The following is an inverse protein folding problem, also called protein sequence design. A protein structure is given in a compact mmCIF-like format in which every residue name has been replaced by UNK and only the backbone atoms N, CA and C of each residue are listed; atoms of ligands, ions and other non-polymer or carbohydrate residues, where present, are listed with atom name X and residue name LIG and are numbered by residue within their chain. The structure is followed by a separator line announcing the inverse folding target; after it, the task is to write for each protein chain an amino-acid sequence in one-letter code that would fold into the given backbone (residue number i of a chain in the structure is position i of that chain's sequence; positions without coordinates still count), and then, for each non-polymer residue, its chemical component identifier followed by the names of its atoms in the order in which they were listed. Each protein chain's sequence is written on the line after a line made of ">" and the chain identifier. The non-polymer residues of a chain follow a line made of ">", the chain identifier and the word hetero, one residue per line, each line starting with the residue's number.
data_IF_223663196145
#
_entry.id   IF_223663196145
#
_cell.length_a   1.000
_cell.length_b   1.000
_cell.length_c   1.000
_cell.angle_alpha   90.00
_cell.angle_beta   90.00
_cell.angle_gamma   90.00
#
_symmetry.space_group_name_H-M   'P 1'
#
loop_
_entity.id
_entity.type
_entity.pdbx_description
1 polymer ?
#
# COMPACT_ATOMS: atom_id res chain seq x y z
N UNK A 1 0.09 21.29 33.05
CA UNK A 1 0.52 21.64 31.79
C UNK A 1 -0.39 20.35 31.41
N UNK A 2 -1.19 21.00 30.63
CA UNK A 2 -2.58 20.04 30.09
C UNK A 2 -2.05 19.29 28.37
N UNK A 3 -1.61 18.48 28.21
CA UNK A 3 -1.89 18.15 27.29
C UNK A 3 -3.09 18.40 26.20
N UNK A 4 -3.02 18.51 24.75
CA UNK A 4 -4.30 18.87 23.49
C UNK A 4 -4.49 17.73 23.75
N UNK A 5 -5.55 17.36 23.92
CA UNK A 5 -6.52 16.29 23.74
C UNK A 5 -7.19 16.22 22.08
N UNK A 6 -6.54 15.49 21.41
CA UNK A 6 -7.09 15.00 20.26
C UNK A 6 -7.96 14.18 20.34
N UNK A 7 -8.90 14.56 20.76
CA UNK A 7 -10.16 13.77 20.00
C UNK A 7 -10.09 14.34 18.58
N UNK A 8 -10.27 12.89 17.56
CA UNK A 8 -10.89 12.99 16.48
C UNK A 8 -11.76 12.22 16.01
N UNK A 9 -12.83 12.12 16.67
CA UNK A 9 -14.22 11.02 16.64
C UNK A 9 -14.79 11.07 15.41
N UNK A 10 -13.64 10.45 14.49
CA UNK A 10 -13.95 10.27 13.51
C UNK A 10 -14.17 8.71 12.87
N UNK A 11 -14.98 7.90 12.65
CA UNK A 11 -15.44 6.75 12.39
C UNK A 11 -14.27 6.21 11.33
N UNK A 12 -13.75 5.45 11.52
CA UNK A 12 -12.64 4.84 10.42
C UNK A 12 -13.02 4.87 9.35
N UNK A 13 -12.52 5.46 8.41
CA UNK A 13 -12.87 5.92 7.11
C UNK A 13 -12.34 5.13 6.12
N UNK A 14 -12.93 4.39 5.08
CA UNK A 14 -11.63 3.85 4.00
C UNK A 14 -11.74 5.06 2.70
N UNK A 15 -10.21 5.04 2.58
CA UNK A 15 -9.81 6.49 1.64
C UNK A 15 -9.06 5.83 0.37
N UNK A 16 -10.08 6.13 -0.62
CA UNK A 16 -9.76 5.12 -1.93
C UNK A 16 -9.02 6.43 -2.92
N UNK A 17 -7.42 6.90 -3.07
CA UNK A 17 -7.03 8.17 -3.56
C UNK A 17 -6.34 8.12 -4.90
N UNK A 18 -6.71 8.84 -5.40
CA UNK A 18 -5.63 9.43 -6.51
C UNK A 18 -4.10 9.23 -5.88
N UNK A 19 -3.05 8.69 -6.40
CA UNK A 19 -1.58 9.07 -5.87
C UNK A 19 -1.16 10.02 -5.84
N UNK A 20 -1.60 11.02 -6.95
CA UNK A 20 -1.13 12.71 -7.52
C UNK A 20 -2.09 13.62 -6.26
N UNK A 21 -2.90 13.16 -5.36
CA UNK A 21 -3.28 14.15 -4.36
C UNK A 21 -2.68 14.05 -2.99
N UNK A 22 -2.08 12.66 -3.14
CA UNK A 22 -1.23 12.71 -1.68
C UNK A 22 -0.16 13.59 -1.06
N UNK A 23 -0.34 14.66 0.28
CA UNK A 23 0.10 15.61 0.68
C UNK A 23 -0.14 17.03 -0.54
N UNK A 24 -1.29 16.47 -1.22
CA UNK A 24 -1.62 18.67 -1.30
C UNK A 24 -3.17 18.67 -0.95
N UNK A 25 -3.48 20.05 -0.79
CA UNK A 25 -4.21 20.53 -0.36
C UNK A 25 -5.81 19.46 -0.10
N UNK A 26 -5.57 18.73 -1.19
CA UNK A 26 -7.16 17.82 -1.59
C UNK A 26 -6.98 16.56 -0.78
N UNK A 27 -5.77 16.32 -0.36
CA UNK A 27 -5.48 15.46 0.51
C UNK A 27 -6.21 14.94 2.01
N UNK A 28 -7.10 14.16 1.22
CA UNK A 28 -8.42 14.07 2.99
C UNK A 28 -7.61 13.57 3.87
N UNK A 29 -6.42 12.82 3.72
CA UNK A 29 -5.41 12.16 4.87
C UNK A 29 -4.80 13.36 5.26
N UNK A 30 -4.72 14.65 5.06
CA UNK A 30 -4.09 15.62 4.97
C UNK A 30 -1.78 15.25 5.28
N UNK A 31 -1.41 14.14 4.49
CA UNK A 31 -0.58 13.74 5.14
C UNK A 31 0.82 14.91 4.95
N UNK A 32 0.41 16.12 4.15
CA UNK A 32 1.64 17.26 4.49
C UNK A 32 1.38 17.75 5.89
N UNK A 33 1.31 18.04 6.73
CA UNK A 33 0.82 18.31 8.58
C UNK A 33 0.08 17.29 9.41
N UNK A 34 -0.30 16.38 8.87
CA UNK A 34 -0.94 15.57 10.11
C UNK A 34 0.11 13.88 9.56
N UNK A 35 -0.08 13.09 10.57
CA UNK A 35 0.39 11.60 10.23
C UNK A 35 -0.44 10.40 11.00
N UNK A 36 -1.73 10.14 10.36
CA UNK A 36 -2.53 9.48 11.21
C UNK A 36 -1.91 8.10 10.94
N UNK A 37 -2.05 7.09 11.68
CA UNK A 37 -1.52 5.42 11.76
C UNK A 37 -2.86 4.97 10.72
N UNK A 38 -2.07 3.86 10.84
CA UNK A 38 -3.56 2.86 9.99
C UNK A 38 -2.87 1.85 9.07
N UNK A 39 -3.57 1.06 8.50
CA UNK A 39 -3.14 0.06 6.75
C UNK A 39 -3.49 0.84 5.66
N UNK A 40 -2.23 0.71 4.77
CA UNK A 40 -3.22 1.11 3.06
C UNK A 40 -2.41 0.08 2.50
N UNK A 41 -3.25 0.13 1.52
CA UNK A 41 -3.13 -0.65 -0.20
C UNK A 41 -2.43 0.20 -1.01
N UNK A 42 -1.37 -0.39 -1.71
CA UNK A 42 -0.74 0.19 -3.05
C UNK A 42 -1.42 -0.27 -4.09
N UNK A 43 -1.93 0.19 -5.31
CA UNK A 43 -2.74 -0.67 -6.48
C UNK A 43 -1.70 0.13 -7.77
N UNK A 44 -0.47 -0.79 -8.26
CA UNK A 44 0.27 -0.95 -9.30
C UNK A 44 -0.64 -1.44 -10.62
N UNK A 45 -0.24 -0.20 -11.74
CA UNK A 45 -0.87 -1.32 -13.01
C UNK A 45 0.65 -1.42 -13.66
N UNK A 46 1.34 -2.52 -13.88
CA UNK A 46 2.89 -3.13 -14.88
C UNK A 46 2.58 -3.51 -15.78
N UNK A 47 3.26 -3.43 -16.53
CA UNK A 47 3.73 -4.07 -17.49
C UNK A 47 4.40 -5.79 -17.54
N UNK A 48 4.64 -6.72 -18.33
CA UNK A 48 5.70 -7.42 -18.22
C UNK A 48 7.03 -7.10 -17.74
N UNK A 49 8.02 -7.12 -16.72
CA UNK A 49 8.76 -7.02 -16.15
C UNK A 49 9.39 -7.52 -15.49
N UNK A 50 11.10 -7.95 -15.14
CA UNK A 50 11.85 -8.16 -14.49
C UNK A 50 12.55 -7.57 -13.31
N UNK A 51 12.59 -7.83 -11.90
CA UNK A 51 12.54 -6.91 -11.06
C UNK A 51 13.35 -7.35 -9.89
N UNK A 52 14.73 -6.85 -9.49
CA UNK A 52 15.70 -7.61 -8.74
C UNK A 52 14.79 -6.83 -7.10
N UNK A 53 14.67 -7.50 -6.56
CA UNK A 53 13.82 -6.97 -5.00
C UNK A 53 14.29 -7.00 -3.95
N UNK A 54 15.31 -6.49 -3.64
CA UNK A 54 16.44 -6.74 -2.78
C UNK A 54 16.84 -7.86 -2.19
N UNK A 55 16.59 -8.06 -0.89
CA UNK A 55 16.78 -10.08 -0.41
C UNK A 55 16.24 -10.82 -1.03
N UNK A 56 15.46 -10.37 -1.96
CA UNK A 56 14.16 -11.64 -2.27
C UNK A 56 14.95 -11.97 -3.97
N UNK A 57 15.88 -11.39 -4.29
CA UNK A 57 16.56 -11.15 -5.40
C UNK A 57 15.32 -11.08 -6.43
N UNK A 58 16.08 -11.42 -8.28
CA UNK A 58 15.15 -11.48 -9.28
C UNK A 58 14.17 -11.93 -9.24
N UNK A 59 12.73 -11.33 -9.83
CA UNK A 59 11.80 -12.27 -10.07
C UNK A 59 10.95 -11.80 -10.97
N UNK A 60 10.36 -12.24 -11.52
CA UNK A 60 9.58 -11.88 -13.07
C UNK A 60 8.05 -11.55 -12.84
N UNK A 61 8.05 -10.33 -13.12
CA UNK A 61 6.53 -9.91 -13.14
C UNK A 61 5.39 -9.63 -14.30
N UNK A 62 4.45 -10.90 -14.19
CA UNK A 62 3.80 -10.54 -15.47
C UNK A 62 2.71 -9.38 -15.95
N UNK A 63 2.72 -9.27 -16.29
CA UNK A 63 1.23 -7.73 -16.80
C UNK A 63 -0.08 -8.12 -16.22
N UNK A 64 -0.28 -7.21 -15.61
CA UNK A 64 -1.14 -7.35 -14.38
C UNK A 64 -1.54 -6.24 -13.72
N UNK A 65 -2.40 -6.05 -12.45
CA UNK A 65 -2.66 -5.21 -11.35
C UNK A 65 -1.59 -5.94 -10.12
N UNK A 66 -0.77 -5.54 -9.45
CA UNK A 66 0.07 -5.44 -8.15
C UNK A 66 -0.81 -5.14 -7.03
N UNK A 67 -1.40 -5.74 -6.04
CA UNK A 67 -2.00 -4.99 -4.59
C UNK A 67 -1.11 -5.43 -3.40
N UNK A 68 -0.19 -4.42 -2.94
CA UNK A 68 0.57 -4.34 -1.72
C UNK A 68 -0.09 -4.01 -0.58
N UNK A 69 -0.20 -5.03 0.28
CA UNK A 69 -0.52 -3.85 1.79
C UNK A 69 0.20 -4.31 2.66
N UNK A 70 0.07 -3.27 3.74
CA UNK A 70 1.04 -2.42 4.79
C UNK A 70 0.95 -1.40 5.58
N UNK A 71 1.24 -1.54 6.49
CA UNK A 71 0.89 -0.61 7.71
C UNK A 71 1.59 0.28 8.32
N UNK A 72 1.22 1.55 8.88
CA UNK A 72 1.71 2.42 9.14
C UNK A 72 1.45 2.90 11.02
N UNK A 73 1.92 1.89 11.35
CA UNK A 73 2.02 2.34 13.08
C UNK A 73 3.09 2.98 14.05
N UNK A 74 3.93 2.92 13.22
CA UNK A 74 5.86 3.90 13.35
C UNK A 74 5.47 5.34 13.47
N UNK A 75 6.56 5.65 13.93
CA UNK A 75 6.94 7.64 13.81
C UNK A 75 6.60 7.71 12.77
N UNK A 76 5.59 8.67 11.74
CA UNK A 76 5.44 9.52 10.49
C UNK A 76 4.12 8.85 9.82
N UNK A 77 3.79 7.26 10.58
CA UNK A 77 2.16 7.18 10.01
C UNK A 77 1.86 6.79 8.73
N UNK A 78 0.81 6.91 7.94
CA UNK A 78 0.55 7.15 6.61
C UNK A 78 0.93 8.00 6.05
N UNK A 79 2.02 8.84 6.62
CA UNK A 79 3.13 9.58 5.30
C UNK A 79 3.97 8.59 5.07
N UNK A 80 4.23 7.45 5.16
CA UNK A 80 4.80 6.41 4.55
C UNK A 80 3.99 5.97 3.29
N UNK A 81 2.70 6.19 2.81
CA UNK A 81 2.44 6.35 1.66
C UNK A 81 3.15 7.45 0.70
N UNK A 82 3.60 8.58 1.55
CA UNK A 82 3.99 9.54 -0.09
C UNK A 82 5.51 9.25 0.00
N UNK A 83 5.69 8.52 0.85
CA UNK A 83 7.28 8.22 0.44
C UNK A 83 7.40 7.14 -0.56
N UNK A 84 6.38 6.01 -0.64
CA UNK A 84 6.15 5.25 -1.81
C UNK A 84 5.74 5.87 -3.13
N UNK A 85 4.81 6.73 -2.76
CA UNK A 85 4.42 7.84 -3.80
C UNK A 85 5.52 8.46 -4.84
N UNK A 86 6.77 9.05 -3.62
CA UNK A 86 7.34 9.74 -4.35
C UNK A 86 8.89 8.54 -5.09
N UNK A 87 9.05 7.25 -4.62
CA UNK A 87 9.51 5.98 -4.92
C UNK A 87 9.21 5.92 -6.21
N UNK A 88 7.77 6.20 -6.53
CA UNK A 88 7.43 5.46 -7.56
C UNK A 88 7.57 6.45 -8.84
N UNK A 89 7.09 7.89 -8.34
CA UNK A 89 7.50 9.19 -9.54
C UNK A 89 8.87 8.84 -9.77
N UNK A 90 10.03 8.53 -9.33
CA UNK A 90 11.08 8.66 -9.28
C UNK A 90 11.97 10.17 -8.84
N UNK A 91 11.44 10.38 -7.92
CA UNK A 91 11.33 11.36 -6.89
C UNK A 91 12.67 10.98 -5.71
N UNK A 92 12.41 9.42 -5.78
CA UNK A 92 13.14 9.50 -4.58
C UNK A 92 14.13 7.75 -4.85
N UNK A 93 15.28 7.86 -4.52
CA UNK A 93 15.99 6.71 -5.04
C UNK A 93 16.01 5.67 -3.96
N UNK A 94 16.01 5.97 -2.63
CA UNK A 94 16.06 4.96 -1.44
C UNK A 94 15.09 3.93 -1.72
N UNK A 95 15.38 2.74 -1.88
CA UNK A 95 14.90 1.27 -1.51
C UNK A 95 14.48 1.06 -0.33
N UNK A 96 13.80 0.75 0.64
CA UNK A 96 13.26 0.44 1.65
C UNK A 96 12.82 -0.93 1.73
N UNK A 97 12.06 -1.08 1.45
CA UNK A 97 10.44 -1.69 1.58
C UNK A 97 10.51 -2.79 0.27
N UNK A 98 10.15 -3.57 0.39
CA UNK A 98 9.97 -4.71 -0.85
C UNK A 98 9.01 -4.05 -2.31
N UNK A 99 8.45 -3.68 -1.47
CA UNK A 99 7.29 -2.54 -2.60
C UNK A 99 7.73 -1.49 -3.66
N UNK A 100 8.95 -0.82 -2.49
CA UNK A 100 10.20 -0.16 -3.12
C UNK A 100 10.46 -0.25 -4.31
N UNK A 101 10.87 -1.55 -4.35
CA UNK A 101 11.79 -2.00 -5.75
C UNK A 101 10.69 -2.06 -7.10
N UNK A 102 9.61 -2.85 -6.41
CA UNK A 102 8.33 -2.79 -7.77
C UNK A 102 7.96 -1.37 -8.47
N UNK A 103 7.42 -0.64 -7.31
CA UNK A 103 6.60 0.59 -7.32
C UNK A 103 7.87 1.49 -8.44
N UNK A 104 8.98 1.30 -7.76
CA UNK A 104 10.29 2.52 -8.41
C UNK A 104 10.70 1.73 -9.76
N UNK A 105 9.96 0.94 -10.56
CA UNK A 105 10.80 0.48 -11.65
C UNK A 105 9.95 1.22 -12.75
N UNK A 106 10.82 1.75 -13.58
CA UNK A 106 10.20 2.74 -14.67
C UNK A 106 9.04 2.47 -15.44
N UNK A 107 8.41 0.86 -15.56
CA UNK A 107 7.38 0.72 -16.13
C UNK A 107 6.20 0.50 -15.46
N UNK A 108 6.23 0.92 -14.46
CA UNK A 108 4.94 0.09 -13.37
C UNK A 108 4.86 1.68 -12.66
N UNK A 109 3.44 1.95 -13.02
CA UNK A 109 2.30 2.98 -12.17
C UNK A 109 1.98 2.74 -10.98
N UNK A 110 1.89 3.37 -10.01
CA UNK A 110 1.24 3.53 -8.95
C UNK A 110 0.14 4.34 -9.06
N UNK A 111 -1.12 3.20 -8.86
CA UNK A 111 -2.61 3.71 -9.93
C UNK A 111 -3.37 4.36 -8.60
N UNK A 112 -2.94 3.49 -7.66
CA UNK A 112 -4.27 3.61 -6.60
C UNK A 112 -3.85 3.45 -5.07
N UNK A 113 -4.02 4.50 -4.16
CA UNK A 113 -3.90 4.24 -2.54
C UNK A 113 -5.32 3.78 -1.87
N UNK A 114 -5.28 2.92 -1.56
CA UNK A 114 -6.43 2.67 -0.16
C UNK A 114 -6.16 2.64 0.88
N UNK A 115 -6.62 3.84 2.10
CA UNK A 115 -6.16 3.24 3.51
C UNK A 115 -7.08 3.71 3.74
N UNK A 116 -7.36 2.96 5.51
CA UNK A 116 -8.11 3.14 6.80
C UNK A 116 -7.12 3.42 7.68
N UNK A 117 -7.37 4.72 8.53
CA UNK A 117 -7.23 5.07 9.83
C UNK A 117 -7.46 4.29 11.05
N UNK A 118 -6.10 4.29 11.89
CA UNK A 118 -6.68 4.11 13.28
C UNK A 118 -6.75 2.46 13.20
N UNK A 119 -6.62 1.92 12.12
CA UNK A 119 -6.85 0.28 12.07
C UNK A 119 -6.18 -0.62 11.29
N UNK A 120 -5.36 -1.73 12.47
CA UNK A 120 -4.26 -2.43 12.22
C UNK A 120 -4.63 -4.22 11.59
N UNK A 121 -5.03 -3.84 10.35
CA UNK A 121 -5.62 -5.02 9.43
C UNK A 121 -5.23 -5.57 8.20
N UNK A 122 -3.64 -5.31 8.61
CA UNK A 122 -2.25 -5.56 7.15
C UNK A 122 -3.11 -6.85 6.71
N UNK A 123 -2.39 -7.56 7.83
CA UNK A 123 -2.05 -9.08 7.62
C UNK A 123 -3.95 -9.95 7.17
N UNK A 124 -5.02 -9.26 8.08
CA UNK A 124 -6.20 -9.66 7.80
C UNK A 124 -7.18 -9.55 6.08
N UNK A 125 -6.03 -8.18 5.36
CA UNK A 125 -7.04 -7.85 3.95
C UNK A 125 -5.68 -8.30 3.11
N UNK A 126 -4.46 -8.79 3.19
CA UNK A 126 -3.68 -9.02 2.36
C UNK A 126 -3.86 -10.81 2.09
N UNK A 127 -4.38 -11.42 3.36
CA UNK A 127 -5.04 -13.04 3.21
C UNK A 127 -6.46 -12.89 2.72
N UNK A 128 -7.69 -11.74 2.53
CA UNK A 128 -8.52 -11.91 1.79
C UNK A 128 -8.23 -11.66 0.20
N UNK A 129 -7.55 -10.95 -0.10
CA UNK A 129 -6.67 -10.69 -1.28
C UNK A 129 -5.85 -11.68 -1.88
N UNK A 130 -5.62 -12.47 -1.21
CA UNK A 130 -4.62 -13.60 -1.63
C UNK A 130 -5.75 -14.90 -2.08
N UNK A 131 -7.21 -14.77 -1.20
CA UNK A 131 -7.83 -15.60 -1.17
C UNK A 131 -8.90 -15.64 -2.92
N UNK A 132 -8.60 -13.29 -2.92
CA UNK A 132 -9.67 -13.20 -3.51
C UNK A 132 -9.33 -12.89 -5.27
N UNK A 133 -7.71 -12.73 -5.28
CA UNK A 133 -7.39 -12.32 -6.78
C UNK A 133 -6.15 -13.88 -7.19
N UNK A 134 -5.88 -14.23 -6.16
CA UNK A 134 -4.92 -15.64 -6.41
C UNK A 134 -3.63 -15.38 -5.24
N UNK A 135 -2.83 -16.13 -5.42
CA UNK A 135 -2.00 -16.36 -4.53
C UNK A 135 -0.47 -15.84 -4.68
N UNK A 136 0.21 -15.30 -3.92
CA UNK A 136 1.24 -14.46 -4.06
C UNK A 136 2.60 -14.53 -5.25
N UNK A 137 2.61 -13.99 -6.13
CA UNK A 137 3.50 -13.80 -7.00
C UNK A 137 4.89 -13.98 -6.55
N UNK A 138 5.29 -14.04 -5.50
CA UNK A 138 6.55 -13.71 -4.65
C UNK A 138 6.29 -14.04 -2.88
N UNK A 139 6.97 -15.48 -2.73
CA UNK A 139 6.76 -15.53 -1.26
C UNK A 139 8.16 -14.54 -0.34
N UNK A 140 7.17 -14.32 0.76
CA UNK A 140 8.38 -13.26 1.53
C UNK A 140 7.76 -12.05 1.39
N UNK A 141 6.97 -11.44 0.61
CA UNK A 141 6.96 -10.20 0.01
C UNK A 141 6.54 -9.63 0.95
N UNK A 142 7.05 -8.54 1.69
CA UNK A 142 6.58 -7.60 2.68
C UNK A 142 5.75 -8.16 4.18
N UNK A 143 6.03 -9.51 4.24
CA UNK A 143 5.74 -10.54 5.90
C UNK A 143 6.81 -11.02 6.18
N UNK A 144 7.86 -9.66 6.11
CA UNK A 144 9.18 -10.44 6.92
C UNK A 144 9.05 -10.20 8.64
N UNK A 145 8.13 -10.05 8.93
CA UNK A 145 7.55 -9.96 10.56
C UNK A 145 6.43 -10.87 10.68
N UNK A 146 5.56 -11.22 10.18
CA UNK A 146 4.71 -11.89 10.44
C UNK A 146 4.91 -13.33 9.62
N UNK A 147 3.83 -14.33 9.46
CA UNK A 147 3.31 -15.57 8.67
C UNK A 147 2.65 -16.28 7.43
N UNK A 148 2.64 -15.04 7.43
CA UNK A 148 1.57 -14.64 5.66
C UNK A 148 2.74 -15.12 4.77
N UNK A 149 2.40 -15.66 3.93
CA UNK A 149 3.37 -16.31 2.62
C UNK A 149 3.44 -15.05 1.91
N UNK A 150 2.98 -13.50 1.25
CA UNK A 150 2.86 -12.19 0.97
C UNK A 150 2.03 -11.28 1.50
N UNK A 151 2.32 -10.07 1.53
CA UNK A 151 1.41 -9.18 1.69
C UNK A 151 1.21 -8.54 -0.01
N UNK A 152 1.75 -9.04 -0.99
CA UNK A 152 1.62 -8.63 -2.09
C UNK A 152 0.41 -9.85 -3.21
N UNK A 153 0.08 -9.16 -3.72
CA UNK A 153 -1.24 -9.69 -4.51
C UNK A 153 -1.55 -9.76 -5.94
N UNK A 154 -1.87 -10.59 -7.39
CA UNK A 154 -1.72 -10.13 -8.46
C UNK A 154 -3.11 -10.57 -8.94
N UNK A 155 -3.46 -9.40 -9.87
CA UNK A 155 -5.34 -9.73 -10.16
C UNK A 155 -4.65 -9.15 -12.02
N UNK A 156 -5.89 -9.10 -12.55
CA UNK A 156 -5.63 -8.55 -13.84
C UNK A 156 -5.65 -7.45 -14.15
N UNK A 157 -6.39 -6.44 -13.83
CA UNK A 157 -6.33 -4.77 -13.99
C UNK A 157 -6.41 -4.28 -12.71
N UNK A 158 -6.36 -2.63 -13.05
CA UNK A 158 -6.20 -1.74 -11.75
C UNK A 158 -8.02 -1.81 -11.37
N UNK A 159 -8.86 -2.04 -12.22
CA UNK A 159 -10.20 -1.95 -12.43
C UNK A 159 -11.10 -2.64 -11.76
N UNK A 160 -10.29 -3.94 -12.02
CA UNK A 160 -11.22 -4.89 -11.21
C UNK A 160 -10.61 -5.30 -10.02
N UNK A 161 -9.63 -5.01 -9.53
CA UNK A 161 -7.99 -5.34 -8.37
C UNK A 161 -9.00 -4.08 -7.11
N UNK A 162 -8.90 -2.96 -8.05
CA UNK A 162 -9.54 -1.50 -6.38
C UNK A 162 -10.68 -2.16 -5.84
N UNK A 163 -12.09 -2.24 -6.39
CA UNK A 163 -13.02 -2.80 -5.61
C UNK A 163 -13.09 -3.82 -4.55
N UNK A 164 -12.21 -4.83 -4.93
CA UNK A 164 -11.85 -5.73 -4.06
C UNK A 164 -10.96 -5.45 -2.92
N UNK A 165 -9.68 -4.53 -3.17
CA UNK A 165 -9.27 -3.72 -2.01
C UNK A 165 -10.18 -3.34 -1.09
N UNK A 166 -11.35 -2.29 -1.52
CA UNK A 166 -11.96 -1.75 -0.72
C UNK A 166 -12.75 -2.44 -0.03
N UNK A 167 -13.49 -3.82 -0.36
CA UNK A 167 -14.17 -4.31 -0.12
C UNK A 167 -13.49 -5.06 1.43
N UNK A 168 -12.31 -5.75 0.67
CA UNK A 168 -11.64 -6.06 2.00
C UNK A 168 -11.36 -5.17 3.12
N UNK A 169 -11.54 -4.08 3.12
CA UNK A 169 -11.15 -3.65 4.03
C UNK A 169 -12.26 -2.75 4.87
N UNK A 170 -13.44 -3.04 3.84
CA UNK A 170 -14.97 -2.70 4.41
C UNK A 170 -15.35 -3.87 5.28
N UNK A 171 -14.56 -4.91 5.25
CA UNK A 171 -15.03 -6.13 5.69
C UNK A 171 -14.17 -6.65 7.42
N UNK A 172 -13.77 -5.15 7.31
CA UNK A 172 -12.29 -4.86 8.36
C UNK A 172 -12.55 -4.04 9.22
N UNK A 173 -13.33 -3.33 8.98
CA UNK A 173 -13.61 -1.70 9.68
C UNK A 173 -13.91 -2.33 10.81
#
# INVERSE_FOLDING_TARGET
>A
MTEPNHSTDDAPTIHSLDPAALGTDDDPLALGSRSPVGTYALVFDAPEATVEVGALGEHRFPAGAYVYVGSAFGTGGLRRVRRHRRVAAGDHDARHWHVDYLGGHPSVDLARVVCVTDRDVECAVATELASSLGSAPIDGFGSSDCPCDAHLARGDSVETVTPLVEAAFRSKM
#
